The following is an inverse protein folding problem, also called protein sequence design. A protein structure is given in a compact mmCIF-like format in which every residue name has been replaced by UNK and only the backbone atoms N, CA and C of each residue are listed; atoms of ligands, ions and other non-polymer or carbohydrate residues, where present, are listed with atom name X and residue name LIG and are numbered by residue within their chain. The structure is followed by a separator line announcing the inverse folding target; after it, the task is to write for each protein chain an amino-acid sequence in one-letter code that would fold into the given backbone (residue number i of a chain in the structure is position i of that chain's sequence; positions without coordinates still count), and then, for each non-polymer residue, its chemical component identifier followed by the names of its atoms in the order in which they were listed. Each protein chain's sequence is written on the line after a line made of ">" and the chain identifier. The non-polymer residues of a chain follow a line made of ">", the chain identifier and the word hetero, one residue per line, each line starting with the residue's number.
data_IF_510527420825
#
_entry.id   IF_510527420825
#
_cell.length_a   1.000
_cell.length_b   1.000
_cell.length_c   1.000
_cell.angle_alpha   90.00
_cell.angle_beta   90.00
_cell.angle_gamma   90.00
#
_symmetry.space_group_name_H-M   'P 1'
#
loop_
_entity.id
_entity.type
_entity.pdbx_description
1 polymer ?
#
# COMPACT_ATOMS: atom_id res chain seq x y z
N UNK A 1 -14.46 -7.75 34.37
CA UNK A 1 -14.36 -8.46 36.07
C UNK A 1 -13.29 -7.99 36.80
N UNK A 2 -13.55 -7.57 37.91
CA UNK A 2 -13.06 -6.70 38.75
C UNK A 2 -12.13 -8.06 39.99
N UNK A 3 -12.27 -9.35 39.48
CA UNK A 3 -11.95 -10.25 40.19
C UNK A 3 -9.90 -10.11 40.33
N UNK A 4 -9.36 -10.34 41.57
CA UNK A 4 -7.98 -9.84 41.72
C UNK A 4 -7.20 -11.09 40.77
N UNK A 5 -7.49 -12.05 40.50
CA UNK A 5 -6.85 -12.65 40.36
C UNK A 5 -6.84 -12.38 37.99
N UNK A 6 -7.91 -11.67 37.50
CA UNK A 6 -7.96 -11.34 36.50
C UNK A 6 -7.21 -10.37 36.11
N UNK A 7 -7.62 -9.78 36.89
CA UNK A 7 -6.59 -8.30 36.62
C UNK A 7 -4.92 -8.56 36.79
N UNK A 8 -4.30 -9.81 37.83
CA UNK A 8 -3.13 -9.84 37.68
C UNK A 8 -2.37 -10.79 36.41
N UNK A 9 -3.79 -11.47 35.95
CA UNK A 9 -3.29 -12.48 34.19
C UNK A 9 -3.14 -11.12 33.25
N UNK A 10 -4.17 -9.89 33.96
CA UNK A 10 -4.06 -9.13 32.49
C UNK A 10 -2.87 -8.48 32.81
N UNK A 11 -2.29 -8.12 33.67
CA UNK A 11 -0.91 -7.12 33.70
C UNK A 11 0.29 -8.00 33.26
N UNK A 12 0.12 -9.83 33.80
CA UNK A 12 1.35 -10.79 33.63
C UNK A 12 1.37 -10.58 31.74
N UNK A 13 -0.31 -10.30 30.96
CA UNK A 13 0.38 -10.35 29.82
C UNK A 13 0.84 -9.77 28.79
N UNK A 14 0.22 -8.13 29.83
CA UNK A 14 0.71 -6.84 29.05
C UNK A 14 2.22 -6.61 28.83
N UNK A 15 2.43 -7.39 30.47
CA UNK A 15 4.11 -7.17 30.73
C UNK A 15 4.83 -8.10 29.86
N UNK A 16 4.57 -9.37 29.15
CA UNK A 16 5.14 -10.30 28.34
C UNK A 16 4.93 -9.62 27.14
N UNK A 17 3.74 -9.17 26.46
CA UNK A 17 4.17 -7.95 25.28
C UNK A 17 4.73 -6.61 25.55
N UNK A 18 5.27 -6.14 26.42
CA UNK A 18 5.89 -5.13 26.88
C UNK A 18 7.34 -5.79 26.04
N UNK A 19 7.92 -7.08 26.29
CA UNK A 19 9.22 -7.67 26.12
C UNK A 19 9.35 -7.93 25.04
N UNK A 20 8.59 -8.14 23.93
CA UNK A 20 8.37 -8.46 23.00
C UNK A 20 8.06 -7.58 21.95
N UNK A 21 7.42 -6.61 21.76
CA UNK A 21 6.76 -5.23 21.51
C UNK A 21 8.85 -4.48 21.51
N UNK A 22 8.96 -4.28 22.59
CA UNK A 22 10.37 -3.89 22.28
C UNK A 22 11.57 -4.10 21.98
N UNK A 23 11.60 -5.50 21.18
CA UNK A 23 12.46 -6.57 20.36
C UNK A 23 11.54 -6.49 19.11
N UNK A 24 10.25 -6.81 18.87
CA UNK A 24 9.62 -6.77 17.47
C UNK A 24 10.03 -5.18 17.03
N UNK A 25 9.78 -4.02 17.51
CA UNK A 25 10.37 -2.96 17.18
C UNK A 25 11.58 -2.42 16.84
N UNK A 26 12.19 -2.66 17.17
CA UNK A 26 13.82 -2.92 16.46
C UNK A 26 13.74 -3.59 15.26
N UNK A 27 13.71 -5.06 15.03
CA UNK A 27 13.66 -6.22 13.71
C UNK A 27 12.59 -5.57 12.85
N UNK A 28 11.44 -5.38 13.13
CA UNK A 28 10.34 -5.10 11.86
C UNK A 28 9.82 -3.94 11.58
N UNK A 29 11.08 -2.58 11.10
CA UNK A 29 10.73 -2.00 10.40
C UNK A 29 10.30 -1.84 9.00
N UNK A 30 10.16 -3.28 8.70
CA UNK A 30 9.76 -3.54 7.63
C UNK A 30 8.30 -3.95 7.09
N UNK A 31 7.96 -3.75 5.75
CA UNK A 31 6.25 -4.20 5.87
C UNK A 31 5.69 -5.52 5.88
N UNK A 32 6.92 -6.44 6.28
CA UNK A 32 6.97 -7.85 7.00
C UNK A 32 6.08 -7.81 8.74
N UNK A 33 6.80 -6.78 9.33
CA UNK A 33 6.75 -6.08 10.74
C UNK A 33 4.74 -6.02 11.10
N UNK A 34 4.27 -5.43 9.89
CA UNK A 34 2.55 -4.74 10.11
C UNK A 34 2.06 -6.14 10.12
N UNK A 35 2.10 -7.08 9.08
CA UNK A 35 1.42 -8.70 9.74
C UNK A 35 2.06 -9.81 10.30
N UNK A 36 3.23 -9.79 11.10
CA UNK A 36 3.28 -9.95 12.72
C UNK A 36 2.54 -9.49 13.83
N UNK A 37 2.81 -8.48 13.70
CA UNK A 37 2.08 -7.60 14.90
C UNK A 37 0.66 -7.10 15.07
N UNK A 38 -0.25 -7.87 13.28
CA UNK A 38 -1.53 -7.87 13.21
C UNK A 38 -1.80 -9.67 13.81
N UNK A 39 -1.26 -10.24 13.69
CA UNK A 39 -1.28 -12.18 13.92
C UNK A 39 -1.18 -12.07 15.73
N UNK A 40 -0.07 -11.17 15.97
CA UNK A 40 -0.14 -11.06 17.64
C UNK A 40 -1.25 -10.41 18.19
N UNK A 41 -1.67 -9.06 17.79
CA UNK A 41 -2.76 -8.85 18.02
C UNK A 41 -4.27 -10.04 17.82
N UNK A 42 -4.56 -10.20 16.93
CA UNK A 42 -5.77 -11.07 16.61
C UNK A 42 -5.10 -12.12 17.87
N UNK A 43 -4.60 -12.98 18.26
CA UNK A 43 -4.39 -13.68 19.44
C UNK A 43 -4.40 -13.14 20.81
N UNK A 44 -3.91 -11.88 21.12
CA UNK A 44 -4.68 -10.74 22.15
C UNK A 44 -5.64 -10.45 22.24
N UNK A 45 -6.32 -10.62 21.17
CA UNK A 45 -8.19 -9.65 21.40
C UNK A 45 -8.83 -10.84 21.66
N UNK A 46 -8.07 -12.30 21.75
CA UNK A 46 -9.16 -13.62 22.50
C UNK A 46 -8.59 -13.65 23.99
N UNK A 47 -7.82 -12.60 24.28
CA UNK A 47 -7.55 -13.06 26.21
C UNK A 47 -7.54 -11.72 26.62
N UNK A 48 -7.99 -10.33 26.40
CA UNK A 48 -8.02 -9.46 26.87
C UNK A 48 -9.18 -8.26 26.25
N UNK A 49 -9.70 -7.81 26.89
CA UNK A 49 -10.67 -6.91 26.71
C UNK A 49 -10.23 -5.23 26.20
N UNK A 50 -9.24 -4.85 26.61
CA UNK A 50 -8.15 -3.92 26.33
C UNK A 50 -8.59 -3.97 25.01
N UNK A 51 -8.68 -4.36 23.68
CA UNK A 51 -8.60 -3.97 22.29
C UNK A 51 -10.16 -3.96 22.08
N UNK A 52 -11.31 -3.83 22.57
CA UNK A 52 -12.54 -3.78 22.63
C UNK A 52 -12.74 -1.88 22.20
N UNK A 53 -13.67 -2.17 21.25
CA UNK A 53 -13.59 -0.96 20.06
C UNK A 53 -12.62 -0.38 19.08
N UNK A 54 -11.49 -1.42 18.81
CA UNK A 54 -10.68 -1.31 18.11
C UNK A 54 -11.19 -1.20 16.67
N UNK A 55 -12.04 -1.64 16.11
CA UNK A 55 -12.54 -1.26 15.05
C UNK A 55 -13.13 0.68 15.13
N UNK A 56 -13.18 0.76 15.93
CA UNK A 56 -12.83 2.35 15.84
C UNK A 56 -12.01 3.27 15.77
N UNK A 57 -11.01 2.78 15.50
CA UNK A 57 -9.70 3.14 15.49
C UNK A 57 -9.42 3.63 13.81
N UNK A 58 -8.75 5.45 14.07
CA UNK A 58 -8.64 5.45 12.83
C UNK A 58 -7.72 4.51 11.31
N UNK A 59 -8.51 4.80 10.55
CA UNK A 59 -7.94 3.98 9.26
C UNK A 59 -6.46 3.91 8.79
N UNK A 60 -5.86 4.89 9.11
CA UNK A 60 -4.34 5.47 8.91
C UNK A 60 -3.91 4.79 10.33
N UNK A 61 -4.19 3.57 11.37
CA UNK A 61 -3.44 3.64 12.43
C UNK A 61 -3.18 2.27 11.94
N UNK A 62 -1.57 2.50 11.89
CA UNK A 62 -0.82 0.93 11.75
C UNK A 62 -0.89 -0.12 12.91
N UNK A 63 -0.74 -1.39 12.88
CA UNK A 63 -0.75 -2.32 13.97
C UNK A 63 0.33 -2.29 14.58
N UNK A 64 0.89 -2.09 14.64
CA UNK A 64 2.50 -1.34 15.39
C UNK A 64 1.92 -0.21 16.49
N UNK A 65 1.41 0.90 16.19
CA UNK A 65 0.63 1.96 16.95
C UNK A 65 -0.12 1.26 17.67
N UNK A 66 -1.08 0.81 16.79
CA UNK A 66 -2.32 -0.18 18.10
C UNK A 66 -1.38 -1.44 19.24
N UNK A 67 -0.20 -2.09 18.99
CA UNK A 67 0.48 -2.79 19.16
C UNK A 67 0.69 -1.79 20.73
N UNK A 68 1.84 -0.29 20.60
CA UNK A 68 2.20 0.73 21.20
C UNK A 68 1.61 1.19 22.34
N UNK A 69 -0.13 1.16 21.75
CA UNK A 69 -1.18 1.58 23.01
C UNK A 69 -1.44 0.76 24.03
N UNK A 70 -1.66 -0.33 23.34
CA UNK A 70 -2.15 -1.76 24.43
C UNK A 70 -0.80 -1.95 25.26
N UNK A 71 0.30 -1.70 24.60
CA UNK A 71 1.46 -2.07 25.69
C UNK A 71 2.40 -0.92 27.10
N UNK A 72 1.87 0.56 26.65
CA UNK A 72 2.00 1.17 27.00
C UNK A 72 1.38 1.40 28.55
N UNK A 73 1.58 1.55 29.67
CA UNK A 73 1.09 1.49 31.26
C UNK A 73 0.90 3.33 31.34
N UNK A 74 2.02 4.06 30.93
CA UNK A 74 1.39 5.43 31.03
C UNK A 74 0.28 6.10 30.24
N UNK A 75 0.26 7.10 30.85
CA UNK A 75 -0.64 8.60 30.02
C UNK A 75 0.24 9.36 29.35
N UNK A 76 0.15 9.01 27.88
CA UNK A 76 0.75 9.85 26.87
C UNK A 76 1.39 11.24 27.22
N UNK A 77 0.49 11.81 27.14
CA UNK A 77 0.65 13.59 27.57
C UNK A 77 1.41 14.02 28.96
N UNK A 78 0.78 13.16 30.10
CA UNK A 78 1.66 13.38 31.49
C UNK A 78 2.28 12.20 32.34
N UNK A 79 2.37 11.08 31.44
CA UNK A 79 3.03 10.22 32.27
C UNK A 79 3.18 10.28 33.59
N UNK A 80 2.58 10.70 34.55
CA UNK A 80 2.33 10.52 36.06
C UNK A 80 1.63 9.72 36.58
N UNK A 81 0.89 8.78 35.55
CA UNK A 81 -0.08 7.96 36.32
C UNK A 81 -0.24 6.51 35.75
N UNK A 82 0.01 5.62 35.91
CA UNK A 82 0.08 3.81 34.94
C UNK A 82 -1.90 3.89 35.33
N UNK A 83 -1.90 4.25 33.66
CA UNK A 83 -2.78 4.42 33.06
C UNK A 83 -3.87 2.76 33.03
N UNK A 84 -4.58 2.11 33.93
CA UNK A 84 -5.52 1.27 33.83
C UNK A 84 -6.31 1.13 32.55
N UNK A 85 -6.68 2.64 32.24
CA UNK A 85 -7.82 2.54 31.21
C UNK A 85 -7.57 2.14 29.80
N UNK A 86 -8.42 1.56 28.91
CA UNK A 86 -8.00 1.40 27.66
C UNK A 86 -7.79 2.65 26.80
N UNK A 87 -6.94 2.63 25.88
CA UNK A 87 -6.66 3.23 24.63
C UNK A 87 -8.15 4.02 24.08
N UNK A 88 -8.85 4.77 24.10
CA UNK A 88 -9.52 5.62 23.44
C UNK A 88 -9.59 5.45 21.77
N UNK A 89 -9.48 4.45 20.97
CA UNK A 89 -9.46 4.12 19.63
C UNK A 89 -10.02 4.77 18.63
N UNK A 90 -10.87 5.33 19.13
CA UNK A 90 -11.29 6.38 18.17
C UNK A 90 -10.42 7.87 17.98
N UNK A 91 -10.07 7.98 19.23
CA UNK A 91 -8.39 9.44 18.65
C UNK A 91 -7.52 8.99 18.69
N UNK A 92 -7.59 7.51 18.82
CA UNK A 92 -5.75 6.85 18.87
C UNK A 92 -5.06 7.22 20.22
N UNK A 93 -5.36 7.51 21.00
CA UNK A 93 -4.48 7.35 22.29
C UNK A 93 -4.15 7.26 23.60
N UNK A 94 -3.52 6.97 24.09
CA UNK A 94 -3.61 6.30 25.61
C UNK A 94 -3.45 7.70 26.62
N UNK A 95 -4.96 8.04 27.10
CA UNK A 95 -4.71 9.32 28.03
C UNK A 95 -5.14 8.81 29.40
N UNK A 96 -5.01 9.81 30.32
CA UNK A 96 -5.96 9.55 31.97
C UNK A 96 -6.66 10.50 31.74
N UNK A 97 -7.91 10.42 32.20
CA UNK A 97 -9.09 11.21 32.67
C UNK A 97 -8.91 12.62 32.20
N UNK A 98 -8.18 12.96 33.35
CA UNK A 98 -8.13 15.01 33.12
C UNK A 98 -7.23 15.53 31.88
N UNK A 99 -6.01 14.39 31.39
CA UNK A 99 -5.53 14.94 29.72
C UNK A 99 -6.68 14.77 28.83
N UNK A 100 -7.25 13.43 29.32
CA UNK A 100 -8.06 12.92 28.03
C UNK A 100 -9.76 14.31 27.84
N UNK A 101 -9.93 14.94 28.94
CA UNK A 101 -10.71 16.02 29.34
C UNK A 101 -10.26 17.55 28.95
N UNK A 102 -8.90 17.23 29.02
CA UNK A 102 -8.48 19.16 28.34
C UNK A 102 -8.56 18.91 26.84
N UNK A 103 -8.23 17.39 26.12
CA UNK A 103 -8.41 17.68 24.68
C UNK A 103 -9.35 17.07 24.18
N UNK A 104 -10.49 17.00 24.91
CA UNK A 104 -11.66 16.63 24.48
C UNK A 104 -13.22 17.73 24.46
N UNK A 105 -13.91 18.24 23.97
CA UNK A 105 -15.00 18.92 24.01
C UNK A 105 -16.11 18.40 23.78
N UNK A 106 -17.78 18.11 25.04
CA UNK A 106 -18.67 17.67 24.67
C UNK A 106 -19.41 18.78 24.38
N UNK A 107 -20.80 17.58 23.43
CA UNK A 107 -21.51 18.19 22.48
C UNK A 107 -22.13 19.64 23.30
N UNK A 108 -22.25 19.36 24.39
CA UNK A 108 -23.25 20.61 25.25
C UNK A 108 -22.58 22.07 25.06
N UNK A 109 -21.31 21.79 25.62
CA UNK A 109 -20.13 22.96 25.77
C UNK A 109 -20.34 23.39 24.26
N UNK A 110 -20.61 22.81 23.27
CA UNK A 110 -20.52 23.12 21.23
C UNK A 110 -21.82 24.15 21.43
N UNK A 111 -22.77 23.77 21.86
CA UNK A 111 -24.10 24.67 22.09
C UNK A 111 -23.84 26.06 21.64
N UNK A 112 -22.93 26.37 23.07
CA UNK A 112 -22.71 27.55 23.25
C UNK A 112 -22.02 28.71 22.40
N UNK A 113 -22.84 29.92 22.48
CA UNK A 113 -22.14 30.94 21.47
C UNK A 113 -20.90 31.48 20.64
N UNK A 114 -20.23 31.46 22.06
CA UNK A 114 -18.62 31.11 21.63
C UNK A 114 -18.04 30.45 20.59
N UNK A 115 -18.80 29.16 20.95
CA UNK A 115 -18.28 28.49 19.63
C UNK A 115 -19.26 28.27 18.02
N UNK A 116 -20.62 28.69 18.61
CA UNK A 116 -21.19 28.61 16.85
C UNK A 116 -21.53 29.85 16.36
N UNK A 117 -20.82 31.19 16.99
CA UNK A 117 -21.01 32.52 16.21
C UNK A 117 -20.91 32.41 14.79
N UNK A 118 -20.01 31.50 14.31
CA UNK A 118 -19.29 31.62 13.13
C UNK A 118 -19.82 30.42 12.03
N UNK A 119 -20.15 29.64 12.79
CA UNK A 119 -20.62 27.80 12.24
C UNK A 119 -22.30 27.20 13.09
N UNK A 120 -22.40 26.62 12.76
CA UNK A 120 -23.69 26.00 13.09
C UNK A 120 -22.31 24.62 13.61
N UNK A 121 -23.54 24.14 14.89
CA UNK A 121 -22.94 22.85 15.44
C UNK A 121 -22.68 21.68 14.65
N UNK A 122 -23.56 21.56 13.62
CA UNK A 122 -23.47 20.53 12.26
C UNK A 122 -22.27 20.62 11.92
N UNK A 123 -22.17 21.80 11.01
CA UNK A 123 -20.77 22.59 10.48
C UNK A 123 -19.33 22.05 10.84
N UNK A 124 -19.64 22.41 12.65
CA UNK A 124 -18.22 21.95 13.80
C UNK A 124 -17.85 20.61 13.53
N UNK A 125 -19.28 19.62 13.60
CA UNK A 125 -18.87 18.20 13.88
C UNK A 125 -18.85 17.14 12.65
N UNK A 126 -19.60 17.33 11.93
CA UNK A 126 -20.25 16.29 10.62
C UNK A 126 -18.50 16.41 10.04
N UNK A 127 -18.50 14.49 10.19
CA UNK A 127 -17.59 13.68 9.65
C UNK A 127 -16.05 13.48 10.27
N UNK A 128 -16.38 14.29 11.62
CA UNK A 128 -15.48 14.61 13.10
C UNK A 128 -15.69 13.01 13.47
N UNK A 129 -14.51 12.52 13.94
CA UNK A 129 -14.19 11.44 14.89
C UNK A 129 -14.77 11.92 16.24
N UNK A 130 -15.87 10.92 16.76
CA UNK A 130 -16.06 11.13 18.52
C UNK A 130 -16.28 10.20 19.09
N UNK A 131 -16.59 10.28 20.42
CA UNK A 131 -16.66 8.79 21.38
C UNK A 131 -17.89 9.34 22.07
N UNK A 132 -18.52 8.04 22.11
CA UNK A 132 -19.60 8.12 22.96
C UNK A 132 -19.69 7.61 24.38
N UNK A 133 -19.48 8.62 25.79
CA UNK A 133 -19.35 8.17 26.92
C UNK A 133 -20.62 8.28 27.25
N UNK A 134 -21.19 6.59 27.86
CA UNK A 134 -21.98 6.65 29.00
C UNK A 134 -21.34 6.57 30.40
N UNK A 135 -22.37 7.53 31.22
CA UNK A 135 -22.47 7.08 32.65
C UNK A 135 -23.78 7.54 33.34
N UNK A 136 -23.27 7.15 35.14
CA UNK A 136 -24.27 7.58 35.82
C UNK A 136 -24.44 9.05 36.49
N UNK A 137 -25.45 9.69 36.33
CA UNK A 137 -25.84 11.35 37.08
C UNK A 137 -25.91 11.28 38.67
N UNK A 138 -25.25 11.12 39.51
CA UNK A 138 -25.66 11.02 40.96
C UNK A 138 -26.33 11.96 41.00
N UNK A 139 -26.58 13.31 40.31
CA UNK A 139 -27.57 14.26 40.71
C UNK A 139 -28.75 13.92 40.13
N UNK A 140 -28.75 13.83 38.41
CA UNK A 140 -30.64 13.16 38.09
C UNK A 140 -30.85 11.90 38.21
N UNK A 141 -30.12 11.03 39.15
CA UNK A 141 -30.34 9.94 39.03
C UNK A 141 -30.76 9.08 38.20
N UNK A 142 -29.95 9.53 36.90
CA UNK A 142 -30.37 8.74 35.56
C UNK A 142 -28.80 8.20 34.94
N UNK A 143 -29.01 7.46 34.05
CA UNK A 143 -27.80 7.48 32.83
C UNK A 143 -28.09 8.95 31.79
N UNK A 144 -26.45 8.95 31.58
CA UNK A 144 -26.54 9.44 30.46
C UNK A 144 -25.79 9.35 29.57
N UNK A 145 -25.62 9.76 28.09
CA UNK A 145 -24.62 9.95 27.19
C UNK A 145 -23.99 10.85 26.79
N UNK A 146 -23.00 10.89 26.75
CA UNK A 146 -22.27 12.41 26.46
C UNK A 146 -21.19 12.18 25.14
N UNK A 147 -21.53 12.61 24.13
CA UNK A 147 -20.62 12.68 23.30
C UNK A 147 -19.86 13.85 22.86
N UNK A 148 -18.25 13.29 22.56
CA UNK A 148 -17.21 13.29 22.78
C UNK A 148 -16.72 13.99 21.55
N UNK A 149 -15.76 15.13 21.07
CA UNK A 149 -15.04 15.42 20.42
C UNK A 149 -13.57 16.02 20.33
N UNK A 150 -12.80 15.43 19.60
CA UNK A 150 -11.46 16.10 19.80
C UNK A 150 -11.25 17.89 19.22
N UNK A 151 -10.89 18.55 20.76
CA UNK A 151 -10.83 19.91 20.79
C UNK A 151 -10.18 20.57 19.71
N UNK A 152 -8.95 20.03 19.55
CA UNK A 152 -8.34 21.01 18.19
C UNK A 152 -8.63 20.66 17.23
N UNK A 153 -9.15 19.25 16.96
CA UNK A 153 -10.22 19.31 15.21
C UNK A 153 -11.85 19.70 14.98
N UNK A 154 -11.97 20.47 16.38
CA UNK A 154 -12.80 21.44 15.89
C UNK A 154 -12.94 22.74 16.13
N UNK A 155 -11.74 23.23 16.54
CA UNK A 155 -11.01 24.32 16.62
C UNK A 155 -10.76 24.74 15.38
N UNK A 156 -9.48 23.51 14.48
CA UNK A 156 -9.37 23.69 13.04
C UNK A 156 -10.02 23.96 12.39
N UNK A 157 -11.42 23.03 12.63
CA UNK A 157 -12.65 23.67 11.45
C UNK A 157 -13.49 24.76 11.65
N UNK A 158 -13.66 25.10 12.97
CA UNK A 158 -14.18 26.47 13.18
C UNK A 158 -13.11 27.76 12.42
N UNK A 159 -12.02 27.43 12.79
CA UNK A 159 -11.00 28.28 11.65
C UNK A 159 -10.86 28.52 10.24
N UNK A 160 -10.92 27.38 9.86
CA UNK A 160 -11.55 27.23 8.83
C UNK A 160 -13.25 27.75 7.78
N UNK A 161 -13.80 27.41 8.76
CA UNK A 161 -15.53 27.87 8.35
C UNK A 161 -15.45 29.80 7.96
N UNK A 162 -14.63 30.24 9.73
CA UNK A 162 -14.78 31.49 9.42
C UNK A 162 -14.22 31.86 7.77
N UNK A 163 -13.28 31.67 7.44
CA UNK A 163 -12.71 31.83 6.28
C UNK A 163 -13.49 31.31 5.13
N UNK A 164 -14.31 30.52 4.81
CA UNK A 164 -15.18 30.53 3.76
C UNK A 164 -16.14 31.14 3.48
N UNK A 165 -16.36 31.43 2.48
CA UNK A 165 -17.67 32.44 2.02
C UNK A 165 -18.71 31.85 0.96
N UNK A 166 -18.44 30.56 0.30
CA UNK A 166 -19.48 30.16 -0.26
C UNK A 166 -19.97 29.01 0.46
N UNK A 167 -20.93 28.45 -0.18
CA UNK A 167 -21.96 27.16 0.18
C UNK A 167 -21.02 25.73 -0.17
N UNK A 168 -20.84 26.20 -1.04
CA UNK A 168 -19.75 24.67 -1.54
C UNK A 168 -18.12 24.66 -1.34
N UNK A 169 -17.31 26.12 -0.13
CA UNK A 169 -16.57 25.90 0.27
C UNK A 169 -16.75 25.30 1.70
N UNK A 170 -17.66 25.25 2.21
CA UNK A 170 -18.17 24.83 3.90
C UNK A 170 -18.49 22.91 3.58
N UNK A 171 -19.47 23.34 2.46
CA UNK A 171 -19.79 21.33 2.18
C UNK A 171 -18.53 21.11 2.28
N UNK A 172 -17.00 21.22 1.16
CA UNK A 172 -15.80 20.58 0.86
C UNK A 172 -15.27 20.92 2.54
N UNK A 173 -15.37 21.59 3.32
CA UNK A 173 -14.65 21.29 4.58
C UNK A 173 -15.00 20.46 5.62
N UNK A 174 -16.45 20.53 5.71
CA UNK A 174 -17.44 19.34 6.04
C UNK A 174 -17.34 17.99 5.81
N UNK A 175 -16.81 17.60 4.58
CA UNK A 175 -17.34 16.45 3.88
C UNK A 175 -16.06 15.55 4.44
N UNK A 176 -16.67 14.24 5.07
CA UNK A 176 -15.63 13.51 5.51
C UNK A 176 -14.34 13.06 4.56
N UNK A 177 -13.70 12.51 4.88
CA UNK A 177 -12.37 12.20 4.16
C UNK A 177 -12.75 11.13 3.14
N UNK A 178 -12.77 11.30 2.24
CA UNK A 178 -13.54 10.26 1.08
C UNK A 178 -12.70 8.86 1.75
N UNK A 179 -13.80 7.91 1.25
CA UNK A 179 -12.92 6.89 1.35
C UNK A 179 -12.10 6.15 0.82
N UNK A 180 -10.25 6.67 1.15
CA UNK A 180 -9.75 5.84 0.24
C UNK A 180 -10.25 4.11 0.11
N UNK A 181 -10.66 4.16 -1.36
CA UNK A 181 -10.82 3.65 -2.44
C UNK A 181 -9.72 2.65 -2.01
N UNK A 182 -9.97 1.43 -1.99
CA UNK A 182 -8.70 0.34 -1.60
C UNK A 182 -7.61 -0.07 -2.33
N UNK A 183 -6.36 0.69 -2.14
CA UNK A 183 -5.33 0.91 -3.15
C UNK A 183 -5.01 -0.43 -3.70
N UNK A 184 -5.68 -1.71 -3.82
CA UNK A 184 -5.44 -2.63 -3.97
C UNK A 184 -6.35 -3.38 -4.89
N UNK A 185 -7.67 -2.59 -5.00
CA UNK A 185 -8.64 -2.63 -5.75
C UNK A 185 -8.47 -1.70 -6.89
N UNK A 186 -7.62 -0.10 -6.94
CA UNK A 186 -7.58 0.81 -7.91
C UNK A 186 -6.09 -0.14 -8.75
N UNK A 187 -5.19 -1.13 -8.00
CA UNK A 187 -4.41 -1.01 -8.46
C UNK A 187 -4.15 -2.70 -9.28
N UNK A 188 -5.38 -3.21 -8.77
CA UNK A 188 -6.39 -4.78 -9.42
C UNK A 188 -7.20 -3.94 -11.38
N UNK A 189 -7.90 -3.03 -10.91
CA UNK A 189 -8.59 -2.34 -11.61
C UNK A 189 -7.49 -1.45 -13.02
N UNK A 190 -6.50 -1.05 -12.85
CA UNK A 190 -5.52 -0.50 -13.18
C UNK A 190 -4.51 -1.52 -14.14
N UNK A 191 -4.38 -2.68 -13.41
CA UNK A 191 -3.47 -3.81 -13.71
C UNK A 191 -4.34 -4.60 -15.10
N UNK A 192 -5.66 -5.01 -14.88
CA UNK A 192 -6.61 -5.58 -15.63
C UNK A 192 -6.75 -4.40 -17.16
N UNK A 193 -6.88 -2.38 -16.81
CA UNK A 193 -6.94 -1.90 -18.21
C UNK A 193 -5.65 -2.10 -18.45
N UNK A 194 -4.13 -2.47 -17.98
CA UNK A 194 -2.93 -2.14 -18.98
C UNK A 194 -3.16 -3.68 -19.71
N UNK A 195 -3.74 -5.08 -19.19
CA UNK A 195 -3.94 -5.88 -20.00
C UNK A 195 -4.78 -5.59 -20.84
N UNK A 196 -5.78 -5.70 -20.72
CA UNK A 196 -6.81 -5.87 -22.21
C UNK A 196 -6.56 -4.41 -23.21
N UNK A 197 -5.60 -3.22 -22.81
CA UNK A 197 -4.76 -2.43 -23.55
C UNK A 197 -3.63 -3.43 -24.65
N UNK A 198 -3.01 -4.01 -24.06
CA UNK A 198 -2.14 -4.85 -24.70
C UNK A 198 -2.53 -6.02 -25.05
N UNK A 199 -3.45 -7.05 -25.01
CA UNK A 199 -4.18 -7.22 -25.60
C UNK A 199 -5.36 -7.18 -27.18
N UNK A 200 -5.73 -5.70 -26.93
CA UNK A 200 -6.26 -5.20 -28.20
C UNK A 200 -4.82 -4.66 -29.08
N UNK A 201 -3.94 -4.19 -28.67
CA UNK A 201 -2.90 -3.79 -29.94
C UNK A 201 -2.03 -4.97 -30.41
N UNK A 202 -1.66 -6.45 -28.85
CA UNK A 202 -1.60 -7.57 -30.33
C UNK A 202 -2.37 -8.11 -30.79
N UNK A 203 -3.83 -8.30 -30.94
CA UNK A 203 -4.64 -8.46 -31.64
C UNK A 203 -4.60 -8.00 -32.95
N UNK A 204 -4.17 -6.88 -33.19
CA UNK A 204 -4.05 -5.93 -34.37
C UNK A 204 -3.28 -6.35 -34.63
N UNK A 205 -2.32 -7.10 -34.68
CA UNK A 205 -0.71 -7.31 -35.36
C UNK A 205 -0.61 -8.99 -35.18
N UNK A 206 -1.54 -9.50 -34.74
CA UNK A 206 -1.65 -11.33 -35.00
C UNK A 206 -0.79 -11.64 -33.90
N UNK A 207 -0.66 -11.19 -33.06
CA UNK A 207 0.13 -11.57 -32.13
C UNK A 207 -0.78 -12.33 -30.74
N UNK A 208 -0.24 -13.18 -29.96
CA UNK A 208 -0.42 -13.71 -28.64
C UNK A 208 -0.25 -12.93 -27.14
N UNK A 209 -0.96 -12.77 -26.64
CA UNK A 209 -0.24 -12.52 -25.14
C UNK A 209 0.39 -13.62 -24.37
N UNK A 210 1.51 -13.62 -24.91
CA UNK A 210 2.54 -14.24 -23.98
C UNK A 210 2.96 -14.10 -22.56
N UNK A 211 2.51 -15.13 -21.79
CA UNK A 211 2.68 -15.50 -20.35
C UNK A 211 3.85 -15.36 -19.85
N UNK A 212 5.04 -16.40 -20.49
CA UNK A 212 6.46 -16.21 -20.22
C UNK A 212 7.49 -14.84 -20.58
N UNK A 213 6.29 -13.89 -21.35
CA UNK A 213 7.18 -12.80 -21.61
C UNK A 213 7.41 -11.49 -20.44
N UNK A 214 8.55 -11.52 -20.17
CA UNK A 214 9.29 -10.17 -18.93
C UNK A 214 8.26 -8.94 -19.00
N UNK A 215 8.66 -8.83 -20.48
CA UNK A 215 8.12 -7.57 -21.18
C UNK A 215 6.57 -7.33 -21.00
N UNK A 216 5.96 -8.34 -21.13
CA UNK A 216 4.39 -7.97 -20.80
C UNK A 216 4.15 -8.09 -19.41
N UNK A 217 4.59 -8.56 -18.41
CA UNK A 217 4.65 -9.03 -17.29
C UNK A 217 4.61 -7.46 -16.48
N UNK A 218 5.92 -6.91 -16.86
CA UNK A 218 6.32 -5.85 -16.59
C UNK A 218 5.41 -4.76 -16.77
N UNK A 219 4.81 -4.63 -18.28
CA UNK A 219 3.80 -3.46 -18.45
C UNK A 219 2.30 -3.93 -18.06
N UNK A 220 2.50 -5.07 -17.42
CA UNK A 220 0.36 -5.35 -16.60
C UNK A 220 1.17 -4.80 -15.50
N UNK A 221 2.20 -4.94 -14.77
CA UNK A 221 2.43 -4.77 -13.32
C UNK A 221 2.82 -3.72 -13.25
N UNK A 222 3.44 -2.61 -14.57
CA UNK A 222 3.04 -1.26 -14.47
C UNK A 222 4.92 -0.59 -13.81
N UNK A 223 5.73 -1.25 -14.40
CA UNK A 223 7.52 -0.69 -14.39
C UNK A 223 7.84 0.23 -15.61
N UNK A 224 8.31 1.47 -15.33
CA UNK A 224 9.15 1.47 -14.15
C UNK A 224 8.94 2.65 -13.11
N UNK A 225 9.77 2.45 -12.18
CA UNK A 225 9.80 3.15 -10.63
C UNK A 225 9.41 5.15 -11.14
N UNK A 226 10.38 5.59 -12.41
CA UNK A 226 10.21 6.78 -13.54
C UNK A 226 8.78 7.19 -14.26
N UNK A 227 8.78 8.32 -14.09
CA UNK A 227 7.42 9.06 -15.01
C UNK A 227 7.45 9.22 -16.33
N UNK A 228 9.16 9.02 -16.71
CA UNK A 228 9.56 9.13 -17.65
C UNK A 228 9.20 8.20 -18.96
N UNK A 229 10.01 7.33 -18.11
CA UNK A 229 10.45 5.73 -18.43
C UNK A 229 8.76 5.04 -18.73
N UNK A 230 7.97 5.47 -18.10
CA UNK A 230 6.10 5.03 -18.43
C UNK A 230 5.85 5.27 -19.58
N UNK A 231 5.88 6.90 -19.38
CA UNK A 231 5.94 7.19 -21.00
C UNK A 231 6.34 6.71 -22.30
N UNK A 232 7.43 6.03 -21.83
CA UNK A 232 8.17 5.52 -23.52
C UNK A 232 7.57 4.09 -23.71
N UNK A 233 6.96 3.58 -22.67
CA UNK A 233 6.22 1.74 -22.81
C UNK A 233 4.97 1.91 -23.06
N UNK A 234 4.13 2.47 -24.67
CA UNK A 234 2.78 2.09 -24.73
C UNK A 234 2.16 0.41 -24.97
N UNK A 235 0.90 0.54 -24.81
CA UNK A 235 0.50 -1.01 -25.02
C UNK A 235 1.28 -0.98 -26.37
N UNK A 236 1.12 -0.28 -27.50
CA UNK A 236 1.09 -0.33 -28.77
C UNK A 236 2.78 -0.66 -29.06
N UNK A 237 3.53 -0.18 -28.10
CA UNK A 237 5.24 -0.21 -28.60
C UNK A 237 5.76 -1.37 -28.05
N UNK A 238 5.04 -1.98 -26.90
CA UNK A 238 5.05 -3.02 -26.42
C UNK A 238 4.78 -4.48 -27.13
N UNK A 239 3.56 -4.07 -27.83
CA UNK A 239 2.90 -5.09 -29.00
C UNK A 239 4.02 -5.18 -30.13
N UNK A 240 4.35 -4.14 -30.48
CA UNK A 240 5.32 -4.18 -31.92
C UNK A 240 6.76 -4.48 -31.26
N UNK A 241 7.28 -4.94 -29.73
CA UNK A 241 8.37 -5.29 -29.32
C UNK A 241 8.50 -6.30 -29.72
N UNK A 242 7.31 -7.20 -28.97
CA UNK A 242 6.77 -8.31 -28.60
C UNK A 242 6.82 -8.72 -30.07
N UNK A 243 6.15 -8.12 -31.16
CA UNK A 243 5.91 -8.64 -33.15
C UNK A 243 7.76 -8.72 -33.47
N UNK A 244 8.21 -8.16 -32.97
CA UNK A 244 10.35 -8.00 -33.71
C UNK A 244 10.30 -9.13 -33.53
N UNK A 245 10.51 -9.46 -31.73
CA UNK A 245 11.13 -10.54 -31.20
C UNK A 245 10.34 -12.19 -32.12
N UNK A 246 8.83 -11.89 -32.08
CA UNK A 246 8.59 -13.22 -32.73
C UNK A 246 9.18 -13.59 -33.69
N UNK A 247 9.19 -12.16 -35.06
CA UNK A 247 9.67 -12.12 -36.03
C UNK A 247 11.11 -12.71 -36.25
N UNK A 248 12.14 -12.17 -35.12
CA UNK A 248 13.05 -12.46 -35.19
C UNK A 248 13.77 -13.88 -35.32
N UNK A 249 13.35 -14.55 -34.23
CA UNK A 249 13.06 -16.09 -33.85
C UNK A 249 12.66 -16.79 -34.74
N UNK A 250 11.33 -16.33 -34.97
CA UNK A 250 10.49 -17.29 -36.12
C UNK A 250 10.83 -17.59 -37.41
N UNK A 251 10.97 -16.14 -38.14
CA UNK A 251 10.90 -15.51 -39.60
C UNK A 251 12.47 -14.95 -40.59
N UNK A 252 13.11 -14.55 -39.26
CA UNK A 252 14.43 -14.02 -40.08
C UNK A 252 15.44 -15.03 -39.93
N UNK A 253 15.96 -15.37 -41.35
CA UNK A 253 16.68 -15.92 -41.27
C UNK A 253 17.98 -15.67 -41.57
N UNK A 254 18.55 -14.26 -41.96
CA UNK A 254 19.73 -13.53 -41.41
C UNK A 254 20.22 -13.71 -39.68
N UNK A 255 19.15 -13.52 -38.83
CA UNK A 255 19.28 -14.03 -37.58
C UNK A 255 19.36 -15.21 -37.00
N UNK A 256 18.48 -16.08 -37.85
CA UNK A 256 18.75 -17.15 -37.31
C UNK A 256 20.44 -18.20 -37.51
N UNK A 257 20.44 -17.48 -39.09
CA UNK A 257 22.25 -17.75 -39.56
C UNK A 257 23.37 -17.38 -38.69
N UNK A 258 22.89 -16.33 -38.57
CA UNK A 258 24.33 -15.99 -37.63
C UNK A 258 24.49 -16.41 -36.42
N UNK A 259 23.34 -16.73 -35.16
CA UNK A 259 23.49 -16.95 -34.23
C UNK A 259 23.76 -18.89 -34.48
N UNK A 260 23.13 -19.48 -35.44
CA UNK A 260 24.18 -20.60 -35.74
C UNK A 260 25.40 -20.93 -36.33
N UNK A 261 25.97 -19.92 -36.95
CA UNK A 261 27.21 -19.38 -37.30
C UNK A 261 28.27 -19.25 -35.91
N UNK A 262 27.56 -18.62 -35.16
CA UNK A 262 28.15 -18.28 -33.29
C UNK A 262 28.59 -19.71 -32.77
N UNK A 263 26.80 -20.58 -32.84
CA UNK A 263 27.10 -21.83 -32.13
C UNK A 263 28.42 -22.51 -32.90
N UNK A 264 27.96 -22.85 -34.37
CA UNK A 264 29.52 -24.13 -34.52
C UNK A 264 30.79 -23.47 -34.72
N UNK A 265 30.95 -21.96 -34.77
CA UNK A 265 32.43 -21.07 -34.67
C UNK A 265 32.48 -21.66 -33.09
N UNK A 266 32.08 -21.73 -31.97
CA UNK A 266 32.04 -21.80 -30.16
C UNK A 266 32.36 -23.29 -30.34
N UNK A 267 31.82 -24.35 -30.95
CA UNK A 267 31.72 -25.86 -31.15
C UNK A 267 33.15 -26.09 -31.60
N UNK A 268 33.47 -25.72 -32.92
CA UNK A 268 34.57 -25.71 -33.78
C UNK A 268 35.91 -25.14 -32.80
N UNK A 269 35.60 -24.08 -32.19
CA UNK A 269 37.10 -23.56 -31.48
C UNK A 269 37.09 -25.04 -29.85
N UNK A 270 35.54 -25.12 -29.60
CA UNK A 270 35.51 -26.00 -28.10
C UNK A 270 36.37 -27.31 -29.13
N UNK A 271 36.02 -28.34 -30.28
CA UNK A 271 36.83 -29.62 -30.99
C UNK A 271 38.01 -29.17 -30.72
N UNK A 272 38.52 -28.18 -31.30
CA UNK A 272 39.92 -27.96 -31.80
C UNK A 272 41.07 -27.78 -30.38
N UNK A 273 40.38 -26.94 -29.33
CA UNK A 273 41.18 -26.30 -28.39
C UNK A 273 41.23 -27.33 -27.23
N UNK A 274 39.58 -28.05 -27.17
CA UNK A 274 39.48 -29.00 -25.77
C UNK A 274 39.21 -27.85 -24.92
N UNK A 275 38.69 -29.15 -23.20
CA UNK A 275 38.45 -28.40 -22.20
C UNK A 275 39.92 -27.48 -21.53
N UNK A 276 40.30 -26.34 -21.81
CA UNK A 276 41.16 -25.52 -20.80
C UNK A 276 41.22 -23.91 -21.75
N UNK A 277 41.24 -23.98 -22.50
CA UNK A 277 41.40 -22.89 -23.42
C UNK A 277 40.63 -21.48 -23.65
N UNK A 278 40.25 -20.61 -23.19
CA UNK A 278 39.97 -19.26 -22.51
C UNK A 278 38.29 -19.52 -22.57
N UNK A 279 37.47 -18.57 -23.30
CA UNK A 279 35.85 -18.46 -23.13
C UNK A 279 35.58 -18.43 -24.87
N UNK A 280 35.86 -19.33 -25.10
CA UNK A 280 35.14 -19.54 -26.75
C UNK A 280 34.04 -18.62 -26.91
N UNK A 281 33.20 -18.67 -26.42
CA UNK A 281 31.84 -17.69 -26.55
C UNK A 281 32.53 -16.33 -26.67
N UNK A 282 33.40 -15.65 -25.94
CA UNK A 282 33.91 -14.30 -25.51
C UNK A 282 34.76 -14.14 -27.04
N UNK A 283 35.34 -15.39 -27.29
CA UNK A 283 36.29 -15.04 -28.09
C UNK A 283 35.62 -15.00 -29.99
N UNK A 284 34.49 -15.54 -29.98
CA UNK A 284 33.60 -15.34 -31.19
C UNK A 284 32.58 -14.62 -31.00
N UNK A 285 31.52 -13.75 -30.10
CA UNK A 285 30.63 -12.91 -29.76
C UNK A 285 31.29 -11.71 -29.05
N UNK A 286 32.33 -11.76 -28.27
CA UNK A 286 32.21 -10.19 -27.81
C UNK A 286 32.02 -10.51 -26.25
N UNK A 287 31.16 -11.45 -25.54
CA UNK A 287 29.69 -11.78 -24.80
C UNK A 287 30.63 -12.80 -23.74
N UNK A 288 30.46 -12.90 -22.56
CA UNK A 288 30.82 -13.77 -22.15
C UNK A 288 29.75 -15.19 -21.84
N UNK A 289 28.61 -15.45 -22.69
CA UNK A 289 27.43 -16.15 -22.76
C UNK A 289 26.96 -15.91 -24.12
N UNK A 290 26.44 -17.11 -24.76
CA UNK A 290 25.48 -16.78 -25.88
C UNK A 290 24.58 -16.62 -26.15
N UNK A 291 23.75 -16.22 -24.96
CA UNK A 291 22.07 -15.50 -24.32
C UNK A 291 22.79 -14.05 -24.79
N UNK A 292 23.73 -13.72 -24.04
CA UNK A 292 24.03 -12.09 -24.08
C UNK A 292 24.09 -11.41 -25.31
N UNK A 293 24.95 -12.51 -26.22
CA UNK A 293 25.54 -11.70 -27.32
C UNK A 293 23.97 -12.16 -28.71
N UNK A 294 22.92 -12.80 -27.94
CA UNK A 294 21.91 -13.20 -28.97
C UNK A 294 20.86 -11.68 -28.32
N UNK A 295 20.40 -11.77 -27.18
CA UNK A 295 19.79 -10.51 -27.12
C UNK A 295 20.52 -9.14 -27.21
N UNK A 296 21.84 -9.34 -27.39
CA UNK A 296 22.31 -7.79 -27.86
C UNK A 296 21.92 -7.45 -29.18
N UNK A 297 22.42 -8.69 -30.09
CA UNK A 297 22.07 -8.82 -31.48
C UNK A 297 20.44 -8.67 -31.62
N UNK A 298 19.43 -8.64 -30.65
CA UNK A 298 17.81 -8.65 -30.45
C UNK A 298 18.04 -7.46 -30.55
N UNK A 299 18.71 -6.32 -29.65
CA UNK A 299 18.23 -5.73 -28.70
C UNK A 299 18.58 -4.57 -30.29
N UNK A 300 19.84 -4.70 -30.61
CA UNK A 300 20.61 -3.65 -31.54
C UNK A 300 19.82 -3.78 -33.49
N UNK A 301 19.01 -4.92 -33.49
CA UNK A 301 18.49 -5.01 -35.01
C UNK A 301 17.57 -4.18 -35.28
N UNK A 302 17.55 -3.20 -36.69
CA UNK A 302 17.35 -2.51 -36.99
C UNK A 302 15.92 -2.91 -38.34
N UNK A 303 16.67 -3.98 -39.17
CA UNK A 303 15.90 -4.62 -40.30
C UNK A 303 14.81 -5.59 -40.03
N UNK A 304 13.54 -4.50 -39.80
CA UNK A 304 11.88 -5.07 -39.73
C UNK A 304 11.47 -5.20 -40.85
N UNK A 305 10.39 -5.98 -41.21
CA UNK A 305 9.36 -5.82 -42.30
C UNK A 305 8.28 -4.84 -42.68
N UNK A 306 8.01 -4.32 -43.57
CA UNK A 306 7.15 -3.47 -43.75
C UNK A 306 5.57 -3.84 -42.86
N UNK A 307 5.77 -5.04 -43.33
CA UNK A 307 4.37 -6.00 -43.22
C UNK A 307 4.57 -7.53 -41.98
N UNK A 308 4.15 -7.62 -41.03
CA UNK A 308 4.41 -8.88 -40.38
C UNK A 308 3.60 -10.14 -41.56
N UNK A 309 5.17 -11.16 -41.66
CA UNK A 309 4.84 -12.63 -42.01
C UNK A 309 3.91 -13.09 -42.10
N UNK A 310 3.26 -13.28 -40.52
CA UNK A 310 1.97 -14.31 -40.31
C UNK A 310 0.49 -13.08 -40.48
N UNK A 311 1.01 -11.93 -40.73
CA UNK A 311 -0.31 -11.27 -41.17
C UNK A 311 -1.16 -11.83 -42.94
N UNK A 312 -0.54 -11.81 -43.60
CA UNK A 312 0.05 -12.59 -44.73
C UNK A 312 -1.18 -13.56 -45.05
N UNK A 313 -2.24 -13.29 -45.44
CA UNK A 313 -3.10 -14.07 -45.68
C UNK A 313 -2.92 -15.22 -47.06
N UNK A 314 -3.00 -16.45 -46.96
CA UNK A 314 -2.37 -17.14 -48.18
C UNK A 314 -3.01 -16.54 -49.40
N UNK A 315 -2.45 -16.14 -50.06
CA UNK A 315 -3.36 -16.11 -51.54
C UNK A 315 -3.80 -17.42 -51.99
N UNK A 316 -5.40 -17.10 -51.89
CA UNK A 316 -6.12 -18.22 -52.25
C UNK A 316 -5.99 -18.66 -53.69
#
# INVERSE_FOLDING_TARGET
>A
DKRKVVYKRRLDTLFAMRGTNKQLCRVMSSDFGEEIFQLAFENFCEVSDATHGIDDAPPTMLWRHKAFFLTGLGCQTCDAHPTTRKPNWVFGVRMCKDCLQKHTVIHQELQDESWTKWATYEELTKGLPHDEVQGWSKFFKSAYTMIRYWRQSVKNRKALLRHAKTPSERERICAPPAAKQDKQLLEKKAREKRKEALKAELDLIGCELRADSKLSELFIEGFPKSLRERKKWTAKKVAERMAQMKYLHEYCREFKATVQGWRREINDMFDHYGHGYGNYTYEVTGFYSLGAAVRDLADTWTRFPKQWPWLVQPAT
#
